data_IF_054636762400
#
_entry.id   IF_054636762400
#
_cell.length_a   1.000
_cell.length_b   1.000
_cell.length_c   1.000
_cell.angle_alpha   90.00
_cell.angle_beta   90.00
_cell.angle_gamma   90.00
#
_symmetry.space_group_name_H-M   'P 1'
#
loop_
_entity.id
_entity.type
_entity.pdbx_description
1 polymer ?
#
# COMPACT_ATOMS: atom_id res chain seq x y z
N UNK A 1 -11.54 -13.03 9.42
CA UNK A 1 -10.08 -13.21 9.40
C UNK A 1 -9.48 -14.51 8.69
N UNK A 2 -10.42 -15.64 8.85
CA UNK A 2 -9.31 -17.08 9.01
C UNK A 2 -9.69 -17.45 7.35
N UNK A 3 -10.73 -16.50 7.18
CA UNK A 3 -10.59 -16.36 5.09
C UNK A 3 -9.29 -15.95 4.67
N UNK A 4 -9.13 -14.54 4.71
CA UNK A 4 -8.25 -14.09 4.25
C UNK A 4 -6.81 -14.50 4.25
N UNK A 5 -6.44 -14.65 5.65
CA UNK A 5 -5.04 -15.65 6.12
C UNK A 5 -4.74 -16.82 5.59
N UNK A 6 -5.74 -17.51 5.19
CA UNK A 6 -5.87 -19.21 4.57
C UNK A 6 -6.06 -18.60 2.98
N UNK A 7 -6.69 -17.74 2.25
CA UNK A 7 -6.77 -18.00 1.15
C UNK A 7 -6.24 -17.11 0.29
N UNK A 8 -5.54 -15.49 1.15
CA UNK A 8 -4.57 -14.71 0.17
C UNK A 8 -3.24 -15.15 0.62
N UNK A 9 -3.14 -15.26 2.12
CA UNK A 9 -1.81 -15.18 2.72
C UNK A 9 -1.19 -16.78 3.09
N UNK A 10 -1.56 -17.74 2.52
CA UNK A 10 -0.98 -18.92 2.29
C UNK A 10 -0.79 -19.66 3.76
N UNK A 11 -1.82 -19.04 4.80
CA UNK A 11 -1.88 -19.52 6.33
C UNK A 11 -0.91 -18.63 7.01
N UNK A 12 -0.30 -17.56 6.42
CA UNK A 12 1.05 -16.64 7.47
C UNK A 12 -0.03 -15.98 8.31
N UNK A 13 0.68 -15.63 8.93
CA UNK A 13 -0.13 -14.32 10.25
C UNK A 13 -0.50 -13.00 9.29
N UNK A 14 -1.56 -12.68 9.49
CA UNK A 14 -1.80 -11.26 9.11
C UNK A 14 -2.61 -10.38 9.83
N UNK A 15 -1.93 -9.41 9.69
CA UNK A 15 -2.43 -7.96 10.73
C UNK A 15 -3.71 -7.42 9.73
N UNK A 16 -5.10 -6.48 10.30
CA UNK A 16 -5.63 -5.54 9.66
C UNK A 16 -5.93 -4.79 10.20
N UNK A 17 -5.50 -3.56 9.56
CA UNK A 17 -6.00 -2.05 9.84
C UNK A 17 -6.76 -0.99 9.16
N UNK A 18 -7.08 -0.03 9.74
CA UNK A 18 -7.92 0.98 8.92
C UNK A 18 -7.13 2.25 8.80
N UNK A 19 -7.19 2.52 7.55
CA UNK A 19 -6.39 3.40 7.23
C UNK A 19 -7.52 4.52 6.82
N UNK A 20 -7.69 6.02 7.21
CA UNK A 20 -8.63 7.22 6.90
C UNK A 20 -8.13 8.37 7.05
N UNK A 21 -8.32 9.12 6.21
CA UNK A 21 -8.05 10.51 5.98
C UNK A 21 -8.34 11.93 4.76
N UNK A 22 -7.95 13.03 4.51
CA UNK A 22 -8.53 13.81 3.63
C UNK A 22 -7.56 14.45 2.95
N UNK A 23 -6.58 12.85 2.51
CA UNK A 23 -5.22 13.63 1.20
C UNK A 23 -5.86 13.68 0.15
N UNK A 24 -5.18 14.23 -1.16
CA UNK A 24 -5.63 14.63 -1.72
C UNK A 24 -4.39 15.05 -2.94
N UNK A 25 -3.26 14.25 -2.29
CA UNK A 25 -2.08 14.77 -2.78
C UNK A 25 -0.72 13.27 -3.15
N UNK A 26 -0.02 13.64 -4.03
CA UNK A 26 0.93 12.50 -4.00
C UNK A 26 2.06 13.10 -3.26
N UNK A 27 1.81 12.86 -1.76
CA UNK A 27 3.28 12.86 -0.94
C UNK A 27 4.41 12.17 -0.69
N UNK A 28 4.56 11.16 -0.82
CA UNK A 28 5.52 9.89 -1.00
C UNK A 28 5.06 8.61 -1.75
N UNK A 29 5.65 7.33 -1.94
CA UNK A 29 5.46 6.25 -2.04
C UNK A 29 6.43 5.96 -1.37
N UNK A 30 5.69 4.51 -0.76
CA UNK A 30 6.98 3.15 -0.22
C UNK A 30 6.53 2.07 -0.55
N UNK A 31 6.88 1.11 -0.53
CA UNK A 31 7.04 -0.68 -0.64
C UNK A 31 7.31 -1.14 0.57
N UNK A 32 6.67 -2.48 0.42
CA UNK A 32 7.19 -3.48 1.93
C UNK A 32 7.30 -5.11 0.97
N UNK A 33 8.26 -5.96 1.39
CA UNK A 33 8.48 -7.11 0.96
C UNK A 33 6.97 -8.36 0.78
N UNK A 34 5.99 -7.83 0.92
CA UNK A 34 4.61 -8.86 0.76
C UNK A 34 3.49 -8.16 0.22
N UNK A 35 2.44 -8.36 -0.39
CA UNK A 35 1.78 -8.07 -0.64
C UNK A 35 0.56 -7.27 0.29
N UNK A 36 -0.31 -6.30 -0.03
CA UNK A 36 -1.23 -5.56 0.71
C UNK A 36 -2.21 -5.72 0.05
N UNK A 37 -3.74 -6.11 0.84
CA UNK A 37 -4.57 -6.12 0.18
C UNK A 37 -5.64 -4.73 0.77
N UNK A 38 -5.94 -4.01 -0.21
CA UNK A 38 -6.81 -2.67 0.78
C UNK A 38 -8.25 -2.84 -0.04
N UNK A 39 -9.71 -2.75 0.76
CA UNK A 39 -10.58 -2.87 0.90
C UNK A 39 -11.47 -1.46 1.26
N UNK A 40 -11.92 -1.15 -0.01
CA UNK A 40 -12.60 0.13 -0.04
C UNK A 40 -13.89 0.48 0.49
N UNK A 41 -13.89 0.93 1.57
CA UNK A 41 -14.89 1.36 2.14
C UNK A 41 -16.15 2.38 1.94
N UNK A 42 -15.04 3.56 1.22
CA UNK A 42 -16.11 4.27 0.40
C UNK A 42 -15.09 4.72 -0.56
N UNK A 43 -15.16 5.13 -1.83
CA UNK A 43 -14.75 5.73 -2.76
C UNK A 43 -12.86 6.28 -2.85
N UNK A 44 -11.83 5.70 -2.73
CA UNK A 44 -11.14 6.09 -2.35
C UNK A 44 -9.76 6.23 -4.15
N UNK A 45 -8.62 6.87 -4.10
CA UNK A 45 -7.70 6.99 -5.09
C UNK A 45 -6.52 6.21 -4.48
N UNK A 46 -5.65 5.39 -5.53
CA UNK A 46 -4.57 4.99 -5.35
C UNK A 46 -3.86 5.53 -6.00
N UNK A 47 -2.77 5.79 -5.57
CA UNK A 47 -1.43 5.99 -6.58
C UNK A 47 -0.29 4.83 -6.40
N UNK A 48 -0.05 4.63 -7.54
CA UNK A 48 0.82 3.71 -7.49
C UNK A 48 2.00 3.56 -8.54
N UNK A 49 2.85 3.18 -8.83
CA UNK A 49 4.34 3.29 -9.39
C UNK A 49 4.70 1.69 -9.41
N UNK A 50 5.69 1.16 -10.14
CA UNK A 50 6.37 0.11 -10.32
C UNK A 50 7.65 0.36 -9.46
N UNK A 51 8.15 -0.38 -8.50
CA UNK A 51 9.55 -0.70 -8.03
C UNK A 51 11.01 -0.53 -8.62
N UNK A 52 10.42 -1.00 -9.81
CA UNK A 52 11.93 -0.81 -10.56
C UNK A 52 12.03 0.68 -11.85
N UNK A 53 11.06 1.40 -11.35
CA UNK A 53 11.06 2.58 -11.88
C UNK A 53 11.94 3.57 -10.92
N UNK A 54 11.70 2.96 -9.81
CA UNK A 54 12.65 4.16 -8.60
C UNK A 54 14.17 3.39 -8.27
N UNK A 55 14.74 1.99 -9.09
CA UNK A 55 15.83 1.81 -9.39
C UNK A 55 17.13 2.52 -9.12
N UNK A 56 17.10 3.67 -9.79
CA UNK A 56 18.26 4.37 -9.98
C UNK A 56 17.66 5.97 -9.42
N UNK A 57 17.07 6.14 -8.23
CA UNK A 57 17.10 6.92 -7.20
C UNK A 57 15.34 7.24 -7.19
N UNK A 58 15.08 8.71 -7.42
CA UNK A 58 13.80 9.00 -6.61
C UNK A 58 13.00 8.93 -7.83
N UNK A 59 11.66 8.47 -7.91
CA UNK A 59 10.64 8.37 -8.74
C UNK A 59 10.26 9.99 -9.35
N UNK A 60 10.31 9.93 -10.59
CA UNK A 60 9.53 10.57 -11.32
C UNK A 60 8.15 10.27 -11.46
N UNK A 61 7.62 11.79 -10.38
CA UNK A 61 6.10 11.56 -10.71
C UNK A 61 5.45 11.54 -11.90
N UNK A 62 5.71 11.52 -13.15
CA UNK A 62 5.27 11.02 -14.46
C UNK A 62 4.82 9.62 -14.70
N UNK A 63 5.56 8.62 -13.89
CA UNK A 63 5.58 7.28 -13.93
C UNK A 63 4.50 6.70 -12.71
N UNK A 64 3.81 7.91 -12.24
CA UNK A 64 2.66 7.27 -10.82
C UNK A 64 1.59 7.04 -11.89
N UNK A 65 0.41 6.34 -11.61
CA UNK A 65 -0.72 6.02 -12.15
C UNK A 65 -1.53 6.45 -10.81
N UNK A 66 -2.91 6.29 -10.93
CA UNK A 66 -3.88 7.07 -10.20
C UNK A 66 -5.03 5.78 -11.05
N UNK A 67 -5.47 4.88 -9.98
CA UNK A 67 -6.79 4.53 -9.74
C UNK A 67 -7.94 4.61 -8.93
N UNK A 68 -9.15 4.56 -9.66
CA UNK A 68 -10.29 4.88 -8.38
C UNK A 68 -10.68 3.26 -8.20
N UNK A 69 -10.41 3.35 -6.82
CA UNK A 69 -10.97 1.99 -6.36
C UNK A 69 -12.49 2.64 -5.49
N UNK A 70 -13.34 2.27 -6.07
CA UNK A 70 -14.65 2.07 -5.93
C UNK A 70 -15.16 1.52 -4.11
N UNK A 71 -15.94 2.03 -3.68
CA UNK A 71 -16.59 1.29 -2.70
C UNK A 71 -16.79 -0.15 -2.84
N UNK A 72 -16.59 -0.88 -1.80
CA UNK A 72 -16.62 -2.30 -2.15
C UNK A 72 -15.72 -3.04 -2.63
N UNK A 73 -14.62 -1.89 -3.18
CA UNK A 73 -13.54 -3.08 -4.33
C UNK A 73 -12.32 -3.49 -3.04
N UNK A 74 -12.11 -4.55 -3.55
CA UNK A 74 -10.94 -4.95 -2.93
C UNK A 74 -9.69 -5.24 -3.96
N UNK A 75 -8.30 -4.60 -3.77
CA UNK A 75 -7.05 -4.42 -4.57
C UNK A 75 -6.22 -5.24 -3.71
N UNK A 76 -5.35 -6.00 -4.58
CA UNK A 76 -4.36 -6.39 -3.77
C UNK A 76 -3.08 -5.75 -4.99
N UNK A 77 -1.93 -5.23 -3.83
CA UNK A 77 -0.91 -4.82 -4.31
C UNK A 77 0.11 -4.99 -3.91
N UNK A 78 1.03 -5.47 -5.06
CA UNK A 78 1.97 -6.60 -4.83
C UNK A 78 3.16 -6.10 -4.45
N UNK A 79 4.05 -6.79 -3.91
CA UNK A 79 5.27 -6.65 -3.17
C UNK A 79 6.13 -5.23 -4.09
N UNK A 80 5.93 -5.40 -5.23
CA UNK A 80 6.81 -4.73 -6.20
C UNK A 80 5.87 -3.52 -7.26
N UNK A 81 4.89 -3.32 -6.17
CA UNK A 81 4.19 -1.98 -6.45
C UNK A 81 4.31 -1.07 -5.09
N UNK A 82 4.86 0.16 -5.53
CA UNK A 82 5.16 1.33 -5.23
C UNK A 82 3.19 1.87 -4.86
N UNK A 83 3.06 2.15 -3.33
CA UNK A 83 1.89 2.75 -3.18
C UNK A 83 2.02 3.50 -1.66
N UNK A 84 1.14 4.07 -0.98
CA UNK A 84 0.93 5.16 -0.26
C UNK A 84 -0.12 5.11 0.58
N UNK A 85 -0.38 5.61 1.44
CA UNK A 85 -1.88 6.35 2.09
C UNK A 85 -2.88 6.67 1.09
N UNK A 86 -4.17 5.89 0.57
CA UNK A 86 -4.80 6.60 -0.61
C UNK A 86 -5.18 8.37 -0.31
N UNK A 87 -5.75 8.52 -1.61
CA UNK A 87 -6.52 9.57 -1.35
C UNK A 87 -7.74 9.59 -1.64
N UNK A 88 -8.40 10.90 -1.10
CA UNK A 88 -9.99 11.09 -0.79
C UNK A 88 -10.61 10.94 -2.30
N UNK A 89 -11.33 10.11 -3.02
CA UNK A 89 -11.94 9.33 -4.16
C UNK A 89 -12.93 10.95 -4.60
N UNK A 90 -13.53 11.48 -3.52
CA UNK A 90 -14.07 12.97 -3.32
C UNK A 90 -13.99 13.63 -2.88
N UNK A 91 -14.12 15.31 -3.36
CA UNK A 91 -14.03 16.63 -2.56
C UNK A 91 -14.65 16.58 -1.13
N UNK A 92 -14.07 16.47 -0.31
CA UNK A 92 -14.58 17.22 1.45
C UNK A 92 -15.05 15.74 2.24
N UNK A 93 -14.59 14.75 1.10
CA UNK A 93 -15.16 13.40 1.67
C UNK A 93 -13.91 12.73 2.18
N UNK A 94 -13.69 12.21 3.32
CA UNK A 94 -12.22 11.17 3.75
C UNK A 94 -12.65 9.93 2.99
N UNK A 95 -11.05 9.56 2.81
CA UNK A 95 -11.09 7.94 1.90
C UNK A 95 -11.65 7.06 3.35
N UNK A 96 -11.21 5.69 3.22
CA UNK A 96 -11.44 4.95 4.36
C UNK A 96 -11.82 3.75 3.98
N UNK A 97 -10.62 3.11 4.20
CA UNK A 97 -9.81 1.82 3.93
C UNK A 97 -9.50 0.73 4.67
N UNK A 98 -9.83 -0.51 4.68
CA UNK A 98 -8.95 -1.57 5.22
C UNK A 98 -8.03 -2.30 5.18
N UNK A 99 -6.96 -2.23 5.64
CA UNK A 99 -5.91 -2.75 4.57
C UNK A 99 -5.52 -4.04 5.85
N UNK A 100 -5.31 -4.74 4.75
CA UNK A 100 -4.38 -6.07 5.32
C UNK A 100 -3.55 -6.60 5.17
N UNK A 101 -2.34 -7.11 5.30
CA UNK A 101 -1.09 -7.32 6.03
C UNK A 101 -0.38 -8.56 6.33
N UNK A 102 0.51 -8.90 6.10
CA UNK A 102 1.39 -9.99 6.99
C UNK A 102 1.75 -9.11 8.68
N UNK A 103 1.74 -9.76 9.65
CA UNK A 103 1.96 -9.25 11.02
C UNK A 103 3.15 -8.89 11.22
N UNK A 104 3.09 -7.69 11.67
CA UNK A 104 4.62 -6.60 11.93
C UNK A 104 5.09 -6.22 10.80
N UNK A 105 4.36 -5.41 9.46
CA UNK A 105 4.53 -4.97 8.35
C UNK A 105 4.94 -3.13 8.88
N UNK A 106 4.16 -3.27 9.81
CA UNK A 106 4.06 -1.99 10.52
C UNK A 106 4.52 -1.41 11.93
N UNK A 107 5.19 -2.68 12.50
CA UNK A 107 5.88 -3.10 13.10
C UNK A 107 7.36 -1.75 13.48
N UNK A 108 8.15 -1.82 14.00
CA UNK A 108 9.85 -1.08 14.05
C UNK A 108 10.64 -1.65 13.34
N UNK A 109 11.58 -1.11 12.25
CA UNK A 109 11.86 -1.84 11.20
C UNK A 109 13.17 -2.33 11.97
N UNK A 110 13.43 -3.83 11.68
CA UNK A 110 14.38 -4.67 12.15
C UNK A 110 15.71 -4.15 11.91
N UNK A 111 17.08 -4.36 12.88
CA UNK A 111 18.23 -4.37 12.72
C UNK A 111 18.35 -5.11 11.52
N UNK A 112 18.98 -4.94 10.22
CA UNK A 112 19.30 -5.54 9.24
C UNK A 112 20.56 -5.50 8.17
N UNK A 113 21.32 -5.95 8.21
CA UNK A 113 22.73 -6.09 7.60
C UNK A 113 22.05 -5.35 6.22
N UNK A 114 22.49 -4.44 5.68
CA UNK A 114 22.02 -4.25 4.41
C UNK A 114 23.36 -4.16 3.52
N UNK A 115 23.36 -5.10 2.30
CA UNK A 115 24.15 -4.82 1.41
C UNK A 115 24.05 -3.78 0.41
N UNK A 116 22.97 -3.95 -0.06
CA UNK A 116 22.58 -2.71 -0.90
C UNK A 116 22.10 -1.46 -0.55
N UNK A 117 22.12 -0.38 -1.38
CA UNK A 117 21.61 1.06 -0.88
C UNK A 117 19.90 1.06 -1.01
N UNK A 118 19.76 0.25 -2.04
CA UNK A 118 17.92 -0.29 -1.72
C UNK A 118 17.75 -0.65 -1.18
N UNK A 119 18.14 -1.90 -0.23
CA UNK A 119 17.59 -2.29 0.69
C UNK A 119 17.76 -1.26 2.04
N UNK A 120 18.09 -0.29 1.75
CA UNK A 120 18.19 0.82 3.47
C UNK A 120 17.00 1.64 3.54
N UNK A 121 16.42 1.75 1.82
CA UNK A 121 14.77 2.42 1.98
C UNK A 121 13.84 1.83 2.13
#
# INVERSE_FOLDING_TARGET
>A
MAWLKNNCYGGLPIQIGYCNGTNTKLNCLEYHKDSEINIAANDAVLLVARQQDAAEGPIDSSKVEAFLMEKGTAVELYATTMHYAPCSGKKDEPFRVAIVLPRGTNGDKPEIVCKNEEDKR
#
